data_IF_494369496255
#
_entry.id   IF_494369496255
#
_cell.length_a   1.000
_cell.length_b   1.000
_cell.length_c   1.000
_cell.angle_alpha   90.00
_cell.angle_beta   90.00
_cell.angle_gamma   90.00
#
_symmetry.space_group_name_H-M   'P 1'
#
loop_
_entity.id
_entity.type
_entity.pdbx_description
1 polymer ?
#
# COMPACT_ATOMS: atom_id res chain seq x y z
N UNK A 1 2.38 1.56 12.08
CA UNK A 1 1.40 1.63 10.93
C UNK A 1 0.96 2.54 10.31
N UNK A 2 1.18 2.66 8.40
CA UNK A 2 0.56 3.91 7.96
C UNK A 2 -0.29 3.44 6.78
N UNK A 3 -1.19 4.25 7.08
CA UNK A 3 -2.57 4.11 6.19
C UNK A 3 -2.54 5.49 4.87
N UNK A 4 -2.48 5.20 3.66
CA UNK A 4 -2.23 5.86 2.61
C UNK A 4 -3.95 5.57 2.29
N UNK A 5 -4.53 7.19 1.95
CA UNK A 5 -5.66 7.35 1.22
C UNK A 5 -5.44 8.07 0.01
N UNK A 6 -6.30 8.09 -1.05
CA UNK A 6 -6.14 8.53 -2.06
C UNK A 6 -8.13 9.33 -1.90
N UNK A 7 -7.76 10.53 -1.58
CA UNK A 7 -9.25 11.48 -2.15
C UNK A 7 -8.91 12.46 -3.08
N UNK A 8 -9.10 12.60 -4.31
CA UNK A 8 -9.36 13.32 -4.93
C UNK A 8 -8.23 14.70 -5.14
N UNK A 9 -7.38 14.70 -6.22
CA UNK A 9 -6.26 15.12 -6.57
C UNK A 9 -5.16 15.56 -4.91
N UNK A 10 -5.53 15.24 -4.39
CA UNK A 10 -4.64 15.75 -3.23
C UNK A 10 -4.77 13.86 -1.88
N UNK A 11 -2.89 13.97 -1.94
CA UNK A 11 -3.31 11.95 -1.68
C UNK A 11 -2.88 12.70 0.08
N UNK A 12 -3.68 12.13 0.92
CA UNK A 12 -3.45 12.10 2.38
C UNK A 12 -3.24 10.48 2.94
N UNK A 13 -1.86 10.75 3.83
CA UNK A 13 -1.75 9.92 4.84
C UNK A 13 -1.83 9.91 5.69
N UNK A 14 -2.31 9.05 6.37
CA UNK A 14 -2.71 9.07 8.13
C UNK A 14 -2.19 7.82 8.63
N UNK A 15 -0.73 8.13 9.30
CA UNK A 15 0.05 7.29 10.16
C UNK A 15 -0.68 6.97 11.37
N UNK A 16 -0.90 5.43 11.76
CA UNK A 16 -1.01 5.45 12.82
C UNK A 16 -0.16 4.84 13.63
N UNK A 17 0.46 5.65 14.60
CA UNK A 17 1.28 5.44 15.96
C UNK A 17 0.58 4.91 16.52
N UNK A 18 1.61 3.65 17.63
CA UNK A 18 1.16 3.38 18.75
C UNK A 18 0.79 4.47 19.70
N UNK A 19 1.15 5.72 19.80
CA UNK A 19 1.01 6.53 20.65
C UNK A 19 -0.51 7.96 19.87
N UNK A 20 -0.63 7.28 19.14
CA UNK A 20 -1.72 8.21 18.35
C UNK A 20 -2.15 8.46 16.88
N UNK A 21 -3.12 9.04 16.40
CA UNK A 21 -2.82 9.23 14.94
C UNK A 21 -2.25 10.70 14.37
N UNK A 22 -1.50 10.65 13.57
CA UNK A 22 -0.78 11.45 12.92
C UNK A 22 -1.78 11.88 11.75
N UNK A 23 -2.12 12.68 11.08
CA UNK A 23 -2.70 13.16 10.04
C UNK A 23 -1.63 13.76 9.06
N UNK A 24 -1.09 13.48 7.87
CA UNK A 24 0.04 14.63 6.93
C UNK A 24 -0.19 13.92 5.88
N UNK A 25 -0.22 15.43 4.95
CA UNK A 25 -0.29 15.31 3.42
C UNK A 25 1.11 14.74 3.08
N UNK A 26 1.30 13.49 1.92
CA UNK A 26 1.99 13.33 1.62
C UNK A 26 2.06 13.19 -0.40
N UNK A 27 2.93 14.16 -1.01
CA UNK A 27 2.92 14.16 -2.24
C UNK A 27 3.38 13.38 -2.63
N UNK A 28 3.21 12.16 -3.32
CA UNK A 28 3.99 10.91 -3.67
C UNK A 28 5.17 11.09 -4.77
N UNK A 29 5.06 11.99 -5.41
CA UNK A 29 6.02 12.64 -6.65
C UNK A 29 7.54 13.16 -5.34
N UNK A 30 7.33 13.41 -4.10
CA UNK A 30 8.66 14.34 -3.07
C UNK A 30 8.90 13.04 -2.58
N UNK A 31 8.03 11.84 -2.22
CA UNK A 31 8.48 10.57 -1.58
C UNK A 31 8.70 10.88 0.33
N UNK A 32 8.32 10.01 1.05
CA UNK A 32 8.51 9.91 2.42
C UNK A 32 10.17 9.24 3.16
N UNK A 33 10.17 10.21 4.20
CA UNK A 33 11.25 9.57 5.39
C UNK A 33 11.01 8.44 6.28
N UNK A 34 9.44 8.39 6.24
CA UNK A 34 9.08 7.17 7.38
C UNK A 34 9.46 6.00 6.67
N UNK A 35 9.29 5.36 8.10
CA UNK A 35 9.66 3.76 8.08
C UNK A 35 8.88 2.77 9.23
N UNK A 36 7.92 2.71 7.89
CA UNK A 36 6.63 2.03 9.03
C UNK A 36 6.92 0.93 8.74
N UNK A 37 6.68 -0.03 9.57
CA UNK A 37 6.42 -1.82 9.98
C UNK A 37 5.55 -2.36 8.63
N UNK A 38 3.99 -1.29 8.60
CA UNK A 38 3.14 -1.95 7.15
C UNK A 38 2.55 -0.65 6.76
N UNK A 39 2.36 -0.35 5.45
CA UNK A 39 1.99 0.06 4.67
C UNK A 39 0.58 -0.37 4.62
N UNK A 40 -0.69 0.18 4.66
CA UNK A 40 -1.79 -0.22 4.21
C UNK A 40 -2.80 1.10 2.84
N UNK A 41 -3.36 0.82 2.00
CA UNK A 41 -3.46 1.42 1.07
C UNK A 41 -5.12 0.75 0.67
N UNK A 42 -6.05 2.12 0.26
CA UNK A 42 -7.60 1.31 -0.08
C UNK A 42 -7.91 2.07 -1.12
N UNK A 43 -8.16 1.54 -2.57
CA UNK A 43 -8.85 1.95 -3.52
C UNK A 43 -7.83 3.12 -4.12
N UNK A 44 -6.32 2.82 -3.79
CA UNK A 44 -5.10 4.14 -4.30
C UNK A 44 -5.06 3.62 -6.00
N UNK A 45 -5.17 2.58 -6.40
CA UNK A 45 -4.82 2.38 -7.47
C UNK A 45 -6.04 2.53 -8.98
N UNK A 46 -6.17 3.65 -9.04
CA UNK A 46 -7.31 4.30 -10.21
C UNK A 46 -6.95 5.25 -11.40
N UNK A 47 -6.08 6.23 -10.96
CA UNK A 47 -5.90 7.08 -11.72
C UNK A 47 -3.94 6.45 -11.84
N UNK A 48 -3.63 5.85 -14.03
CA UNK A 48 -2.40 5.37 -14.05
C UNK A 48 -1.76 6.13 -14.46
N UNK A 49 -1.63 7.48 -14.40
CA UNK A 49 -0.30 8.46 -14.29
C UNK A 49 -0.08 8.54 -12.86
N UNK A 50 -1.15 8.52 -11.52
CA UNK A 50 -0.17 8.61 -10.39
C UNK A 50 0.47 6.86 -9.93
N UNK A 51 0.17 5.94 -10.78
CA UNK A 51 0.77 4.57 -10.49
C UNK A 51 2.11 4.33 -10.36
N UNK A 52 3.35 5.00 -11.13
CA UNK A 52 4.64 5.36 -10.97
C UNK A 52 5.20 5.72 -9.35
N UNK A 53 4.53 7.04 -9.36
CA UNK A 53 4.27 7.92 -7.97
C UNK A 53 4.63 6.51 -6.82
N UNK A 54 3.08 6.49 -7.24
CA UNK A 54 2.83 5.17 -6.04
C UNK A 54 4.15 4.13 -5.21
N UNK A 55 4.09 3.28 -6.61
CA UNK A 55 5.05 2.20 -6.85
C UNK A 55 6.69 2.77 -6.22
N UNK A 56 7.07 4.13 -6.43
CA UNK A 56 8.23 5.05 -5.95
C UNK A 56 7.82 5.34 -4.46
N UNK A 57 6.61 6.09 -4.18
CA UNK A 57 6.53 5.64 -2.64
C UNK A 57 7.11 4.29 -1.64
N UNK A 58 5.85 3.37 -1.85
CA UNK A 58 5.90 2.23 -1.36
C UNK A 58 7.56 1.95 -1.62
N UNK A 59 8.08 1.86 -2.70
CA UNK A 59 9.26 0.89 -2.38
C UNK A 59 10.52 2.08 -1.55
N UNK A 60 9.89 3.20 -1.38
CA UNK A 60 11.20 4.17 -0.73
C UNK A 60 10.63 4.10 0.88
N UNK A 61 9.41 3.76 0.90
CA UNK A 61 9.26 3.85 2.26
C UNK A 61 9.69 1.97 2.98
N UNK A 62 9.08 1.22 2.16
CA UNK A 62 10.00 -0.28 2.47
C UNK A 62 11.56 -0.43 2.68
N UNK A 63 12.31 0.74 1.89
CA UNK A 63 13.60 0.30 1.83
C UNK A 63 14.39 1.37 2.89
N UNK A 64 13.35 2.27 3.45
CA UNK A 64 14.13 3.02 4.19
C UNK A 64 14.92 2.12 5.40
N UNK A 65 14.54 0.98 5.39
CA UNK A 65 15.32 0.11 7.00
C UNK A 65 16.30 -0.41 6.56
N UNK A 66 16.99 -0.27 5.46
CA UNK A 66 18.54 -0.89 4.62
C UNK A 66 19.19 -0.23 4.43
N UNK A 67 18.91 1.54 5.45
CA UNK A 67 20.26 2.07 5.82
C UNK A 67 21.16 2.59 7.46
N UNK A 68 22.08 1.95 7.45
CA UNK A 68 22.57 2.46 8.43
C UNK A 68 23.15 1.64 9.59
N UNK A 69 23.41 0.90 9.85
CA UNK A 69 24.73 0.53 11.05
C UNK A 69 23.93 -0.46 12.02
N UNK A 70 22.65 -0.92 11.86
CA UNK A 70 22.18 -1.71 13.27
C UNK A 70 21.91 -3.08 12.76
N UNK A 71 22.68 -3.89 13.75
CA UNK A 71 23.22 -5.59 13.79
C UNK A 71 22.17 -5.96 13.05
N UNK A 72 21.69 -6.96 12.53
CA UNK A 72 20.45 -7.90 11.54
C UNK A 72 19.99 -8.58 12.79
N UNK A 73 18.98 -7.55 13.72
CA UNK A 73 17.98 -8.26 14.78
C UNK A 73 17.07 -9.14 14.20
N UNK A 74 17.54 -10.27 14.08
CA UNK A 74 16.79 -11.64 14.11
C UNK A 74 15.68 -12.00 13.66
N UNK A 75 14.65 -10.65 13.85
CA UNK A 75 13.22 -10.70 14.30
C UNK A 75 12.57 -9.21 13.53
N UNK A 76 13.25 -8.79 12.81
CA UNK A 76 12.94 -7.06 12.50
C UNK A 76 12.48 -7.21 11.08
N UNK A 77 11.24 -8.25 11.06
CA UNK A 77 10.50 -8.78 9.47
C UNK A 77 10.63 -7.32 8.35
N UNK A 78 10.87 -7.61 7.30
CA UNK A 78 10.87 -6.51 6.40
C UNK A 78 9.55 -6.21 6.12
N UNK A 79 9.50 -4.77 5.94
CA UNK A 79 8.38 -3.98 6.34
C UNK A 79 7.27 -4.58 4.67
N UNK A 80 6.07 -4.50 4.90
CA UNK A 80 5.43 -4.62 4.16
C UNK A 80 3.86 -3.77 3.71
N UNK A 81 3.83 -3.98 2.55
CA UNK A 81 2.45 -3.03 1.62
C UNK A 81 1.26 -3.72 1.74
N UNK A 82 -0.05 -3.65 2.39
CA UNK A 82 -1.10 -3.62 2.03
C UNK A 82 -2.03 -3.22 1.00
N UNK A 83 -2.10 -3.66 0.13
CA UNK A 83 -3.17 -2.59 -0.82
C UNK A 83 -4.31 -3.53 -1.40
N UNK A 84 -5.45 -2.70 -0.93
CA UNK A 84 -6.93 -3.81 -0.90
C UNK A 84 -7.65 -2.80 -1.95
N UNK A 85 -8.07 -2.88 -3.34
CA UNK A 85 -8.57 -2.09 -4.72
C UNK A 85 -9.74 -3.01 -5.24
N UNK A 86 -10.61 -1.91 -6.05
CA UNK A 86 -11.05 -3.19 -6.69
C UNK A 86 -11.04 -2.78 -8.38
N UNK A 87 -10.55 -3.95 -8.90
CA UNK A 87 -9.99 -3.89 -10.49
C UNK A 87 -11.00 -2.91 -11.08
N UNK A 88 -11.07 -1.78 -11.25
CA UNK A 88 -11.98 -1.30 -12.34
C UNK A 88 -11.19 -1.25 -14.11
N UNK A 89 -10.54 -1.15 -13.47
CA UNK A 89 -9.42 -1.03 -15.12
C UNK A 89 -8.32 -2.44 -15.08
N UNK A 90 -8.37 -3.38 -15.86
CA UNK A 90 -7.37 -3.96 -15.76
C UNK A 90 -6.41 -3.48 -16.46
N UNK A 91 -6.11 -2.37 -17.72
CA UNK A 91 -5.03 -1.95 -18.04
C UNK A 91 -4.15 -0.80 -17.20
N UNK A 92 -5.05 -0.52 -15.87
CA UNK A 92 -4.38 0.90 -14.94
C UNK A 92 -3.83 -0.41 -13.85
N UNK A 93 -4.03 -1.59 -13.58
CA UNK A 93 -3.66 -2.55 -12.59
C UNK A 93 -2.27 -3.25 -13.27
N UNK A 94 -1.97 -3.53 -14.94
CA UNK A 94 -0.99 -4.06 -15.59
C UNK A 94 -0.33 -2.74 -15.47
N UNK A 95 -0.25 -1.24 -15.83
CA UNK A 95 0.81 -0.91 -15.34
C UNK A 95 0.76 -0.76 -14.03
N UNK A 96 0.15 -0.89 -12.54
CA UNK A 96 0.64 -1.25 -11.57
C UNK A 96 1.82 -2.25 -11.18
N UNK A 97 1.15 -3.34 -11.81
CA UNK A 97 2.30 -4.62 -11.79
C UNK A 97 3.53 -4.31 -12.22
N UNK A 98 3.77 -3.90 -13.49
CA UNK A 98 4.87 -3.37 -14.12
C UNK A 98 5.66 -2.10 -13.50
N UNK A 99 4.73 -1.17 -13.03
CA UNK A 99 5.74 0.06 -12.28
C UNK A 99 6.03 -0.71 -10.71
N UNK A 100 5.62 -1.38 -9.81
CA UNK A 100 5.90 -2.04 -8.99
C UNK A 100 6.82 -2.87 -9.37
N UNK A 101 7.18 -3.76 -10.26
CA UNK A 101 8.17 -4.31 -11.31
C UNK A 101 9.58 -3.54 -11.23
N UNK A 102 9.13 -2.55 -11.60
CA UNK A 102 10.99 -1.79 -12.10
C UNK A 102 11.20 -1.05 -10.98
N UNK A 103 10.55 -1.09 -9.70
CA UNK A 103 10.95 -0.42 -8.33
C UNK A 103 10.77 -1.41 -7.25
N UNK A 104 10.98 -2.72 -7.90
CA UNK A 104 11.78 -4.01 -7.43
C UNK A 104 10.83 -4.86 -5.95
N UNK A 105 9.78 -4.41 -6.35
CA UNK A 105 8.57 -4.87 -5.45
C UNK A 105 7.73 -6.06 -6.10
N UNK A 106 8.03 -7.17 -4.80
CA UNK A 106 6.68 -8.35 -5.53
C UNK A 106 5.36 -7.98 -4.97
N UNK A 107 4.49 -8.69 -5.84
CA UNK A 107 3.10 -8.49 -5.70
C UNK A 107 2.99 -9.68 -5.40
N UNK A 108 1.88 -10.31 -4.33
CA UNK A 108 1.29 -11.43 -4.30
C UNK A 108 -0.82 -11.31 -4.08
N UNK A 109 -1.12 -11.49 -4.86
CA UNK A 109 -3.02 -11.49 -4.57
C UNK A 109 -2.74 -12.52 -3.17
N UNK A 110 -3.53 -11.65 -2.32
CA UNK A 110 -3.96 -12.57 -1.00
C UNK A 110 -5.46 -12.55 -0.48
N UNK A 111 -6.14 -12.18 -1.60
CA UNK A 111 -7.68 -11.83 -1.42
C UNK A 111 -8.43 -13.67 -0.76
N UNK A 112 -7.84 -14.30 -1.47
CA UNK A 112 -8.07 -15.50 -0.98
C UNK A 112 -8.50 -15.59 0.99
N UNK A 113 -7.29 -15.15 1.35
CA UNK A 113 -7.16 -15.38 3.00
C UNK A 113 -8.02 -14.45 3.66
N UNK A 114 -8.43 -13.08 2.62
CA UNK A 114 -9.85 -12.40 3.53
C UNK A 114 -11.16 -13.13 3.49
N UNK A 115 -11.39 -13.82 2.53
CA UNK A 115 -12.74 -14.89 2.48
C UNK A 115 -12.97 -15.67 3.63
N UNK A 116 -11.59 -16.26 3.94
CA UNK A 116 -12.07 -16.82 5.51
C UNK A 116 -12.02 -15.79 6.64
N UNK A 117 -11.84 -14.47 6.46
CA UNK A 117 -11.78 -13.51 7.79
C UNK A 117 -13.33 -13.18 7.59
N UNK A 118 -14.13 -13.06 7.41
CA UNK A 118 -15.63 -12.67 7.87
C UNK A 118 -15.90 -11.49 7.76
N UNK A 119 -15.13 -10.29 6.83
CA UNK A 119 -15.09 -9.23 6.87
C UNK A 119 -16.61 -8.58 6.50
N UNK A 120 -17.11 -8.68 8.00
CA UNK A 120 -18.58 -7.70 7.74
C UNK A 120 -18.48 -5.66 7.51
N UNK A 121 -18.44 -5.37 6.22
CA UNK A 121 -18.53 -3.90 6.28
C UNK A 121 -19.97 -3.47 7.12
N UNK A 122 -19.05 -2.60 8.21
CA UNK A 122 -20.12 -2.02 8.94
C UNK A 122 -21.20 -0.69 8.64
N UNK A 123 -21.17 -0.79 7.16
CA UNK A 123 -21.80 0.35 6.38
C UNK A 123 -21.95 0.02 5.40
N UNK A 124 -23.21 0.40 4.85
CA UNK A 124 -23.52 -0.45 3.52
C UNK A 124 -22.55 0.31 2.39
N UNK A 125 -21.54 -0.43 1.73
CA UNK A 125 -20.84 0.37 0.87
C UNK A 125 -22.10 0.51 -0.24
N UNK A 126 -22.04 2.18 -0.97
CA UNK A 126 -22.88 2.06 -1.94
C UNK A 126 -22.42 1.01 -3.05
N UNK A 127 -23.95 0.22 -3.45
CA UNK A 127 -23.52 -0.72 -4.65
C UNK A 127 -22.24 -1.56 -4.81
N UNK A 128 -21.27 -1.46 -3.88
CA UNK A 128 -20.50 -2.59 -4.13
C UNK A 128 -19.93 -4.22 -3.66
N UNK A 129 -20.35 -4.56 -4.45
CA UNK A 129 -20.68 -6.26 -4.89
C UNK A 129 -19.30 -6.63 -3.83
N UNK A 130 -18.92 -7.20 -2.51
CA UNK A 130 -18.16 -7.33 -1.84
C UNK A 130 -17.23 -8.46 -2.60
N UNK A 131 -17.34 -9.48 -3.87
CA UNK A 131 -16.89 -9.99 -4.55
C UNK A 131 -15.74 -9.02 -5.79
N UNK A 132 -15.66 -7.82 -5.55
CA UNK A 132 -14.88 -7.48 -6.46
C UNK A 132 -14.00 -6.97 -5.66
N UNK A 133 -13.56 -6.50 -4.66
CA UNK A 133 -12.70 -6.55 -3.90
C UNK A 133 -10.96 -7.66 -4.26
N UNK A 134 -10.23 -6.99 -4.22
CA UNK A 134 -8.46 -8.18 -4.05
C UNK A 134 -7.33 -6.82 -3.51
N UNK A 135 -7.12 -7.80 -2.83
CA UNK A 135 -5.66 -7.40 -1.71
C UNK A 135 -4.77 -8.06 -2.08
N UNK A 136 -3.61 -6.98 -2.89
CA UNK A 136 -2.40 -7.01 -2.69
C UNK A 136 -1.63 -7.11 -1.83
N UNK A 137 -0.77 -7.90 -1.34
CA UNK A 137 0.80 -7.97 -0.47
C UNK A 137 1.79 -7.23 -1.36
N UNK A 138 2.64 -6.80 -0.85
CA UNK A 138 4.01 -5.77 -1.83
C UNK A 138 4.89 -5.78 -0.54
N UNK A 139 6.11 -6.38 -0.99
CA UNK A 139 7.41 -6.40 -0.41
C UNK A 139 8.52 -6.41 -1.58
N UNK A 140 9.77 -5.75 -0.75
CA UNK A 140 10.70 -5.92 -1.19
C UNK A 140 11.75 -7.50 -1.95
N UNK A 141 11.79 -7.51 -3.55
CA UNK A 141 12.91 -8.39 -3.38
C UNK A 141 14.00 -8.61 -3.54
N UNK A 142 14.31 -9.88 -3.01
CA UNK A 142 15.26 -9.98 -2.48
C UNK A 142 16.59 -10.30 -3.67
#
# INVERSE_FOLDING_TARGET
MCVVCASGFEFCVIGLLLKGVHCTTLKWEHGCQWQPDIVVGADVVYDPDAVPCLCGVVSSVLSSRHGAGSEPCQDGGQGVAYILNVVRNPATFEKFTDAAAQRGLAIEDISEELVGMHMKFQFPPCQYQQSAFVMHRLSLKH
#
